data_IF_017446340989
#
_entry.id   IF_017446340989
#
_cell.length_a   1.000
_cell.length_b   1.000
_cell.length_c   1.000
_cell.angle_alpha   90.00
_cell.angle_beta   90.00
_cell.angle_gamma   90.00
#
_symmetry.space_group_name_H-M   'P 1'
#
loop_
_entity.id
_entity.type
_entity.pdbx_description
1 polymer ?
#
# COMPACT_ATOMS: atom_id res chain seq x y z
N UNK A 1 -1.62 -4.93 0.37
CA UNK A 1 -2.32 -4.85 -1.35
C UNK A 1 -2.77 -5.81 -2.21
N UNK A 2 -4.03 -5.57 -2.41
CA UNK A 2 -4.43 -6.64 -3.14
C UNK A 2 -5.38 -6.84 -4.18
N UNK A 3 -5.64 -7.19 -5.22
CA UNK A 3 -6.27 -7.40 -6.32
C UNK A 3 -6.77 -8.63 -6.99
N UNK A 4 -7.73 -8.88 -8.42
CA UNK A 4 -7.79 -9.78 -8.92
C UNK A 4 -6.57 -10.80 -9.40
N UNK A 5 -6.62 -12.51 -9.55
CA UNK A 5 -5.51 -12.93 -9.85
C UNK A 5 -4.99 -12.53 -11.34
N UNK A 6 -3.43 -12.64 -11.18
CA UNK A 6 -2.97 -12.92 -12.14
C UNK A 6 -2.27 -11.32 -12.37
N UNK A 7 -3.45 -9.75 -11.77
CA UNK A 7 -2.88 -8.56 -12.02
C UNK A 7 -1.77 -7.79 -10.99
N UNK A 8 -0.73 -7.34 -11.18
CA UNK A 8 0.28 -7.00 -10.33
C UNK A 8 -0.09 -5.66 -9.95
N UNK A 9 -0.96 -4.40 -10.61
CA UNK A 9 -1.75 -3.33 -9.98
C UNK A 9 -2.70 -3.57 -10.54
N UNK A 10 -3.72 -3.08 -9.32
CA UNK A 10 -4.86 -3.09 -8.86
C UNK A 10 -5.38 -1.89 -8.55
N UNK A 11 -5.97 -0.69 -9.23
CA UNK A 11 -6.26 0.65 -9.00
C UNK A 11 -7.21 0.85 -9.76
N UNK A 12 -7.80 2.17 -8.85
CA UNK A 12 -8.97 2.75 -9.74
C UNK A 12 -8.62 4.82 -10.32
N UNK A 13 -9.22 4.92 -10.57
CA UNK A 13 -9.64 6.56 -11.56
C UNK A 13 -8.53 7.60 -10.28
N UNK A 14 -8.83 6.95 -9.26
CA UNK A 14 -7.94 8.16 -8.17
C UNK A 14 -6.73 7.31 -7.72
N UNK A 15 -6.05 6.30 -8.30
CA UNK A 15 -4.99 5.41 -7.51
C UNK A 15 -5.06 5.12 -5.85
N UNK A 16 -6.34 5.22 -5.62
CA UNK A 16 -6.82 4.22 -4.91
C UNK A 16 -6.78 2.64 -4.96
N UNK A 17 -6.10 1.65 -3.72
CA UNK A 17 -6.09 0.44 -3.47
C UNK A 17 -6.97 -0.33 -2.78
N UNK A 18 -6.74 -1.33 -2.71
CA UNK A 18 -7.56 -2.44 -1.90
C UNK A 18 -6.25 -3.25 -1.22
N UNK A 19 -6.76 -3.53 0.28
CA UNK A 19 -5.75 -4.44 1.23
C UNK A 19 -6.78 -5.25 2.11
N UNK A 20 -5.51 -6.36 1.98
CA UNK A 20 -5.76 -7.07 3.06
C UNK A 20 -5.58 -6.87 4.44
N UNK A 21 -6.48 -7.02 5.61
CA UNK A 21 -5.98 -6.36 7.30
C UNK A 21 -5.51 -8.02 7.69
N UNK A 22 -4.68 -8.07 8.27
CA UNK A 22 -4.21 -9.58 9.01
C UNK A 22 -4.91 -9.78 9.68
N UNK A 23 -5.81 -8.88 10.23
CA UNK A 23 -6.79 -9.25 11.18
C UNK A 23 -7.82 -9.64 10.45
N UNK A 24 -8.29 -9.20 9.68
CA UNK A 24 -9.65 -9.69 8.90
C UNK A 24 -9.46 -11.02 8.62
N UNK A 25 -10.61 -11.57 9.22
CA UNK A 25 -10.74 -13.39 8.51
C UNK A 25 -11.72 -13.84 7.83
N UNK A 26 -12.73 -13.02 7.88
CA UNK A 26 -13.79 -13.29 6.55
C UNK A 26 -13.55 -13.15 5.52
N UNK A 27 -12.92 -11.86 5.11
CA UNK A 27 -13.02 -11.49 3.50
C UNK A 27 -11.47 -12.21 2.97
N UNK A 28 -12.00 -12.85 1.74
CA UNK A 28 -10.71 -13.33 1.08
C UNK A 28 -9.70 -12.51 0.85
N UNK A 29 -8.29 -12.57 0.39
CA UNK A 29 -7.22 -11.80 -0.11
C UNK A 29 -7.31 -11.55 -1.14
N UNK A 30 -8.00 -10.94 -2.57
CA UNK A 30 -8.67 -10.79 -3.55
C UNK A 30 -9.25 -9.46 -3.97
N UNK A 31 -9.70 -9.04 -5.10
CA UNK A 31 -10.31 -7.68 -5.32
C UNK A 31 -10.98 -7.44 -4.19
N UNK A 32 -12.15 -8.36 -3.33
CA UNK A 32 -12.90 -7.80 -2.67
C UNK A 32 -12.60 -7.64 -1.36
N UNK A 33 -11.24 -7.68 -0.51
CA UNK A 33 -10.57 -7.68 0.21
C UNK A 33 -11.66 -6.57 1.45
N UNK A 34 -11.29 -4.98 0.83
CA UNK A 34 -11.43 -3.81 1.47
C UNK A 34 -12.37 -2.93 0.81
N UNK A 35 -13.03 -1.79 0.90
CA UNK A 35 -13.31 -0.64 0.58
C UNK A 35 -11.92 -0.29 -0.13
N UNK A 36 -12.13 0.73 -1.18
CA UNK A 36 -11.47 1.66 -1.76
C UNK A 36 -10.28 2.64 -0.97
N UNK A 37 -8.91 2.40 -0.82
CA UNK A 37 -8.09 3.16 -0.05
C UNK A 37 -7.23 4.15 -0.56
N UNK A 38 -6.91 5.13 -0.04
CA UNK A 38 -6.57 6.63 -0.50
C UNK A 38 -4.93 6.24 -0.32
N UNK A 39 -3.87 6.60 -1.56
CA UNK A 39 -2.14 6.58 -1.29
C UNK A 39 -1.79 7.80 -1.01
N UNK A 40 -1.45 8.29 0.26
CA UNK A 40 -0.52 9.29 0.39
C UNK A 40 0.98 9.08 -0.89
N UNK A 41 0.90 10.30 -1.42
CA UNK A 41 1.97 10.70 -2.04
C UNK A 41 2.37 11.31 -2.18
N UNK A 42 4.18 11.51 -2.57
CA UNK A 42 5.07 12.24 -1.83
C UNK A 42 5.27 14.15 -2.62
N UNK A 43 4.47 13.78 -3.53
CA UNK A 43 3.91 15.44 -3.91
C UNK A 43 2.74 15.09 -4.50
N UNK A 44 1.55 15.54 -4.51
CA UNK A 44 0.41 15.94 -5.53
C UNK A 44 0.05 17.30 -5.75
N UNK A 45 -0.43 17.22 -6.85
CA UNK A 45 -1.11 18.94 -7.19
C UNK A 45 -2.55 18.51 -8.11
N UNK A 46 -3.25 19.68 -8.68
CA UNK A 46 -3.92 19.18 -9.88
C UNK A 46 -3.24 19.18 -11.04
N UNK A 47 -3.53 17.96 -11.48
CA UNK A 47 -3.16 17.28 -12.61
C UNK A 47 -1.64 17.08 -13.04
N UNK A 48 -0.72 17.05 -12.24
CA UNK A 48 0.54 16.44 -12.07
C UNK A 48 1.01 15.95 -10.54
N UNK A 49 2.33 15.51 -10.45
CA UNK A 49 2.87 15.09 -8.98
C UNK A 49 3.52 13.89 -9.20
N UNK A 50 3.58 13.08 -7.76
CA UNK A 50 4.50 12.09 -7.97
C UNK A 50 3.30 11.03 -8.00
N UNK A 51 3.06 9.26 -8.86
CA UNK A 51 2.68 8.36 -8.45
C UNK A 51 3.32 7.30 -8.82
N UNK A 52 3.72 6.88 -7.13
CA UNK A 52 3.92 5.55 -7.11
C UNK A 52 2.46 5.12 -6.23
N UNK A 53 1.99 3.99 -6.79
CA UNK A 53 1.22 3.12 -6.73
C UNK A 53 1.29 1.52 -6.29
N UNK A 54 1.01 0.98 -4.99
CA UNK A 54 1.16 0.00 -4.20
C UNK A 54 1.40 -1.35 -5.34
N UNK A 55 1.80 -2.45 -5.47
CA UNK A 55 1.66 -3.83 -6.43
C UNK A 55 1.70 -4.62 -5.54
N UNK A 56 0.50 -5.51 -5.99
CA UNK A 56 -0.19 -6.76 -5.60
C UNK A 56 0.72 -7.56 -4.91
N UNK A 57 0.55 -8.21 -2.93
CA UNK A 57 1.49 -8.43 -2.68
C UNK A 57 2.26 -7.44 -1.75
N UNK A 58 2.35 -6.18 -2.02
CA UNK A 58 3.64 -5.71 -1.53
C UNK A 58 2.64 -4.85 -0.39
N UNK A 59 3.38 -4.99 0.65
CA UNK A 59 2.96 -4.39 2.97
C UNK A 59 2.85 -2.77 2.48
N UNK A 60 1.98 -2.55 3.16
CA UNK A 60 1.53 -1.20 3.32
C UNK A 60 0.93 -0.59 4.65
N UNK A 61 1.68 0.67 5.20
CA UNK A 61 1.27 1.16 6.18
C UNK A 61 -0.04 2.12 6.67
N UNK A 62 -1.08 1.69 6.80
CA UNK A 62 -2.35 1.61 6.74
C UNK A 62 -2.73 2.61 8.12
N UNK A 63 -3.23 3.88 8.28
CA UNK A 63 -3.46 4.55 9.59
C UNK A 63 -4.94 5.11 8.80
N UNK A 64 -5.34 5.67 10.46
CA UNK A 64 -7.14 5.96 10.41
C UNK A 64 -7.23 7.23 10.74
N UNK A 65 -8.13 7.97 9.86
CA UNK A 65 -8.55 9.11 10.58
C UNK A 65 -9.20 9.85 11.33
N UNK A 66 -8.78 10.31 12.31
CA UNK A 66 -9.28 10.66 13.63
C UNK A 66 -9.60 9.05 14.56
N UNK A 67 -9.00 8.16 13.91
CA UNK A 67 -8.96 6.83 14.80
C UNK A 67 -9.83 5.82 14.66
N UNK A 68 -10.41 6.77 13.22
CA UNK A 68 -12.22 5.81 12.91
C UNK A 68 -11.51 4.53 12.05
N UNK A 69 -11.79 3.02 12.18
CA UNK A 69 -11.16 1.89 11.53
C UNK A 69 -11.84 2.13 9.83
N UNK A 70 -13.40 2.54 9.81
CA UNK A 70 -14.06 3.05 8.71
C UNK A 70 -13.58 3.99 8.08
N UNK A 71 -12.19 4.66 8.13
CA UNK A 71 -11.55 5.75 7.37
C UNK A 71 -10.32 5.34 7.26
N UNK A 72 -9.76 4.45 6.51
CA UNK A 72 -8.46 3.89 6.81
C UNK A 72 -7.66 4.82 5.47
N UNK A 73 -6.81 5.20 5.66
CA UNK A 73 -5.58 6.13 4.53
C UNK A 73 -4.12 5.20 4.65
N UNK A 74 -3.39 5.02 3.35
CA UNK A 74 -2.56 4.79 3.46
C UNK A 74 -1.10 5.60 3.45
N UNK A 75 -0.22 5.09 4.72
CA UNK A 75 0.59 6.39 4.47
C UNK A 75 1.72 6.51 4.37
N UNK A 76 1.98 4.99 3.89
CA UNK A 76 3.68 4.36 3.74
C UNK A 76 3.66 3.00 3.43
N UNK A 77 4.95 2.59 3.27
CA UNK A 77 5.45 1.00 2.83
C UNK A 77 6.64 0.92 3.56
N UNK A 78 6.59 -0.39 3.89
CA UNK A 78 7.92 -1.18 4.21
C UNK A 78 8.39 -2.33 3.32
N UNK A 79 9.71 -2.72 3.33
CA UNK A 79 10.29 -3.81 3.02
C UNK A 79 10.33 -4.87 4.51
N UNK A 80 10.05 -6.22 3.87
CA UNK A 80 10.36 -7.15 4.59
C UNK A 80 10.81 -8.09 4.36
N UNK A 81 10.87 -9.12 4.92
CA UNK A 81 11.95 -10.38 4.46
C UNK A 81 11.68 -10.94 3.00
N UNK A 82 10.76 -11.03 2.47
CA UNK A 82 10.23 -11.38 1.12
C UNK A 82 10.25 -10.05 0.30
N UNK A 83 9.86 -9.45 0.93
CA UNK A 83 9.96 -7.81 -0.22
C UNK A 83 11.23 -7.07 0.09
N UNK A 84 11.94 -7.54 -0.29
CA UNK A 84 13.99 -6.79 0.26
C UNK A 84 13.95 -5.40 -0.30
N UNK A 85 14.98 -4.85 0.28
CA UNK A 85 15.42 -3.36 0.02
C UNK A 85 16.54 -3.86 -1.20
N UNK A 86 16.40 -2.97 -2.33
CA UNK A 86 17.12 -3.15 -3.32
C UNK A 86 18.83 -2.93 -3.24
N UNK A 87 19.11 -2.48 -2.48
CA UNK A 87 20.31 -2.10 -2.08
C UNK A 87 20.36 -2.97 -0.49
N UNK A 88 21.63 -3.68 -0.58
CA UNK A 88 22.02 -4.15 0.54
C UNK A 88 22.41 -3.58 1.70
N UNK A 89 21.87 -2.80 2.96
CA UNK A 89 22.64 -2.01 3.88
C UNK A 89 22.91 -2.93 4.47
N UNK A 90 24.66 -3.32 3.95
CA UNK A 90 25.14 -3.61 5.15
C UNK A 90 26.09 -2.45 5.51
N UNK A 91 25.93 -2.09 6.95
CA UNK A 91 26.40 -1.18 7.58
C UNK A 91 28.14 -1.04 7.48
N UNK A 92 28.47 -0.08 6.52
CA UNK A 92 30.32 0.41 6.87
C UNK A 92 29.59 1.91 7.01
N UNK A 93 29.66 1.70 8.18
CA UNK A 93 30.62 2.54 9.36
C UNK A 93 31.50 3.73 9.10
N UNK A 94 31.63 4.27 7.64
CA UNK A 94 32.53 5.08 7.82
C UNK A 94 32.67 6.24 8.96
N UNK A 95 33.84 6.37 9.28
CA UNK A 95 34.37 6.51 10.67
C UNK A 95 34.34 8.24 10.82
#
# INVERSE_FOLDING_TARGET
MTGPAGEEIFCDEHGRVRVKFNWDRYNPSNQESSCWIRVAQAWQATGFGNLAIPRVGQEVIVDFLNGDPDQPIIMGRTYHQENRTPAACRGRRRR
#
